data_IF_171403288728
#
_entry.id   IF_171403288728
#
_cell.length_a   1.000
_cell.length_b   1.000
_cell.length_c   1.000
_cell.angle_alpha   90.00
_cell.angle_beta   90.00
_cell.angle_gamma   90.00
#
_symmetry.space_group_name_H-M   'P 1'
#
loop_
_entity.id
_entity.type
_entity.pdbx_description
1 polymer ?
#
# COMPACT_ATOMS: atom_id res chain seq x y z
N UNK A 1 16.63 -4.48 7.26
CA UNK A 1 15.03 -3.63 7.15
C UNK A 1 14.07 -3.38 6.10
N UNK A 2 15.22 -3.26 5.08
CA UNK A 2 14.38 -3.40 3.75
C UNK A 2 14.37 -4.44 3.20
N UNK A 3 15.33 -5.89 3.82
CA UNK A 3 14.78 -7.14 3.68
C UNK A 3 13.53 -7.35 4.00
N UNK A 4 13.20 -6.86 5.15
CA UNK A 4 11.56 -7.86 5.54
C UNK A 4 10.54 -6.59 4.75
N UNK A 5 10.86 -6.00 4.12
CA UNK A 5 9.88 -5.27 3.06
C UNK A 5 9.92 -6.01 1.62
N UNK A 6 11.06 -6.52 1.19
CA UNK A 6 11.24 -7.24 0.27
C UNK A 6 10.51 -8.62 0.31
N UNK A 7 11.14 -9.23 1.28
CA UNK A 7 10.10 -10.66 1.51
C UNK A 7 9.02 -10.49 2.12
N UNK A 8 8.03 -9.54 2.26
CA UNK A 8 6.73 -9.34 2.28
C UNK A 8 6.17 -9.34 1.21
N UNK A 9 6.75 -8.22 -0.43
CA UNK A 9 6.50 -8.47 -1.28
C UNK A 9 6.64 -9.84 -1.94
N UNK A 10 7.86 -10.69 -1.48
CA UNK A 10 7.87 -12.00 -2.27
C UNK A 10 7.09 -12.74 -1.74
N UNK A 11 6.37 -12.72 -0.36
CA UNK A 11 5.75 -13.54 0.01
C UNK A 11 4.14 -13.11 -0.81
N UNK A 12 4.05 -12.09 -0.59
CA UNK A 12 2.33 -11.50 -1.67
C UNK A 12 2.18 -12.14 -2.70
N UNK A 13 3.19 -11.98 -3.46
CA UNK A 13 3.71 -12.55 -5.30
C UNK A 13 3.31 -14.41 -4.71
N UNK A 14 4.29 -14.95 -3.77
CA UNK A 14 3.84 -16.83 -3.74
C UNK A 14 2.00 -16.66 -3.32
N UNK A 15 1.87 -15.80 -2.11
CA UNK A 15 0.38 -16.47 -1.97
C UNK A 15 -0.66 -15.92 -2.73
N UNK A 16 -0.29 -15.40 -3.90
CA UNK A 16 -1.90 -15.20 -4.86
C UNK A 16 -1.74 -16.84 -5.74
N UNK A 17 -1.00 -17.37 -5.74
CA UNK A 17 -0.68 -18.63 -6.11
C UNK A 17 -1.69 -20.23 -5.21
N UNK A 18 -1.73 -19.43 -4.19
CA UNK A 18 -2.72 -20.28 -3.60
C UNK A 18 -4.02 -20.37 -3.14
N UNK A 19 -4.72 -21.45 -2.69
CA UNK A 19 -6.07 -21.11 -2.61
C UNK A 19 -6.59 -20.26 -1.92
N UNK A 20 -8.06 -19.58 -1.94
CA UNK A 20 -8.55 -18.59 -1.12
C UNK A 20 -8.78 -18.87 0.15
N UNK A 21 -9.00 -20.24 0.31
CA UNK A 21 -9.74 -20.66 1.55
C UNK A 21 -8.78 -21.22 2.55
N UNK A 22 -7.16 -20.81 1.89
CA UNK A 22 -6.52 -20.76 3.43
C UNK A 22 -5.17 -19.82 3.04
N UNK A 23 -5.60 -18.84 2.05
CA UNK A 23 -4.27 -17.38 1.89
C UNK A 23 -5.33 -16.28 2.07
N UNK A 24 -5.47 -15.87 3.18
CA UNK A 24 -5.63 -14.20 3.30
C UNK A 24 -5.26 -13.82 1.83
N UNK A 25 -4.03 -13.07 1.92
CA UNK A 25 -3.62 -12.86 0.51
C UNK A 25 -4.43 -13.22 -0.60
N UNK A 26 -4.22 -13.97 -1.08
CA UNK A 26 -5.48 -15.06 -2.29
C UNK A 26 -6.84 -14.93 -2.15
N UNK A 27 -7.10 -14.45 -0.58
CA UNK A 27 -8.61 -13.76 -0.71
C UNK A 27 -8.86 -12.35 -1.47
N UNK A 28 -7.54 -11.62 -1.18
CA UNK A 28 -8.14 -10.35 -0.88
C UNK A 28 -7.80 -10.05 -2.96
N UNK A 29 -6.45 -10.89 -3.44
CA UNK A 29 -5.81 -10.74 -4.79
C UNK A 29 -7.02 -11.18 -5.93
N UNK A 30 -7.65 -12.21 -5.43
CA UNK A 30 -9.09 -13.08 -5.97
C UNK A 30 -10.49 -13.22 -5.67
N UNK A 31 -10.51 -12.21 -4.56
CA UNK A 31 -11.81 -11.94 -4.44
C UNK A 31 -12.75 -10.88 -5.32
N UNK A 32 -13.95 -11.06 -5.11
CA UNK A 32 -15.12 -10.30 -6.32
C UNK A 32 -15.06 -8.94 -5.53
N UNK A 33 -16.09 -7.92 -6.16
CA UNK A 33 -15.76 -6.75 -5.86
C UNK A 33 -15.01 -5.83 -5.50
N UNK A 34 -13.74 -6.02 -5.68
CA UNK A 34 -12.77 -4.95 -5.77
C UNK A 34 -12.23 -5.20 -3.88
N UNK A 35 -12.16 -6.33 -3.75
CA UNK A 35 -12.01 -6.25 -1.96
C UNK A 35 -10.71 -5.26 -1.63
N UNK A 36 -9.66 -5.65 -2.77
CA UNK A 36 -8.41 -5.60 -2.03
C UNK A 36 -8.47 -3.60 -1.85
N UNK A 37 -9.41 -2.90 -3.11
CA UNK A 37 -9.81 -1.35 -2.79
C UNK A 37 -10.07 -1.23 -1.59
N UNK A 38 -11.54 -1.97 -1.26
CA UNK A 38 -12.09 -1.79 -0.10
C UNK A 38 -11.37 -1.68 1.20
N UNK A 39 -10.54 -2.62 1.31
CA UNK A 39 -9.66 -3.14 2.52
C UNK A 39 -8.82 -1.80 2.81
N UNK A 40 -8.13 -1.70 1.76
CA UNK A 40 -6.97 -0.41 1.41
C UNK A 40 -7.58 0.97 2.25
N UNK A 41 -8.43 0.85 1.84
CA UNK A 41 -9.76 2.18 2.57
C UNK A 41 -10.25 2.09 3.91
N UNK A 42 -10.44 0.81 4.33
CA UNK A 42 -10.57 0.63 5.67
C UNK A 42 -9.18 0.73 6.44
N UNK A 43 -8.33 0.11 5.94
CA UNK A 43 -7.11 0.50 7.12
C UNK A 43 -6.45 1.72 6.97
N UNK A 44 -6.53 2.36 5.83
CA UNK A 44 -6.60 3.94 6.39
C UNK A 44 -7.14 4.63 6.93
N UNK A 45 -8.77 4.48 6.85
CA UNK A 45 -9.48 4.80 8.17
C UNK A 45 -9.19 4.42 9.51
N UNK A 46 -8.90 3.36 9.80
CA UNK A 46 -8.13 2.49 11.03
C UNK A 46 -6.84 3.08 11.60
N UNK A 47 -5.84 3.61 10.69
CA UNK A 47 -4.59 4.38 10.87
C UNK A 47 -4.85 6.23 11.11
N UNK A 48 -5.49 6.95 10.43
CA UNK A 48 -6.30 8.07 10.67
C UNK A 48 -6.67 7.45 11.83
N UNK A 49 -7.84 7.24 12.44
CA UNK A 49 -8.26 6.89 14.03
C UNK A 49 -7.45 6.78 14.94
N UNK A 50 -6.08 6.08 14.95
CA UNK A 50 -5.43 5.78 15.62
C UNK A 50 -4.71 7.07 15.92
N UNK A 51 -4.21 7.62 14.89
CA UNK A 51 -3.10 8.58 14.64
C UNK A 51 -3.82 10.07 15.45
N UNK A 52 -5.39 10.00 15.52
CA UNK A 52 -6.14 11.43 16.18
C UNK A 52 -6.14 11.29 17.40
N UNK A 53 -5.85 9.69 18.06
CA UNK A 53 -6.28 9.77 19.42
C UNK A 53 -4.26 9.43 20.08
N UNK A 54 -3.15 9.69 19.24
CA UNK A 54 -1.92 9.70 19.65
C UNK A 54 -1.29 8.56 20.40
N UNK A 55 -1.81 7.58 19.96
CA UNK A 55 -1.88 6.12 20.61
C UNK A 55 -0.61 5.50 19.74
N UNK A 56 0.83 5.84 20.14
CA UNK A 56 2.21 5.22 19.12
C UNK A 56 2.04 3.75 18.82
N UNK A 57 1.42 2.52 19.90
CA UNK A 57 1.74 1.04 19.97
C UNK A 57 0.23 1.08 18.30
N UNK A 58 -0.79 1.90 18.80
CA UNK A 58 -1.98 1.33 18.09
C UNK A 58 -1.41 2.07 16.59
N UNK A 59 -0.83 2.72 16.34
CA UNK A 59 -0.46 4.10 15.43
C UNK A 59 0.34 2.76 14.48
N UNK A 60 1.53 2.36 15.06
CA UNK A 60 2.79 1.82 14.84
C UNK A 60 2.03 -0.07 14.12
N UNK A 61 0.71 -0.43 15.03
CA UNK A 61 -0.16 -1.65 14.27
C UNK A 61 -1.07 -1.38 13.11
N UNK A 62 -1.61 -0.29 12.90
CA UNK A 62 -2.18 -0.03 11.88
C UNK A 62 -1.21 0.60 10.59
N UNK A 63 -0.44 1.33 11.03
CA UNK A 63 0.47 1.72 10.00
C UNK A 63 0.96 0.44 9.44
N UNK A 64 1.19 -0.42 10.33
CA UNK A 64 1.84 -2.32 9.59
C UNK A 64 0.80 -2.80 8.75
N UNK A 65 -0.54 -2.88 8.92
CA UNK A 65 -1.57 -3.12 8.74
C UNK A 65 -1.55 -2.18 6.86
N UNK A 66 -1.84 -0.75 7.49
CA UNK A 66 -2.00 -0.44 5.71
C UNK A 66 -1.04 -0.63 5.04
N UNK A 67 0.26 -0.58 5.16
CA UNK A 67 1.42 -1.26 4.74
C UNK A 67 1.19 -2.37 3.87
N UNK A 68 0.96 -3.19 4.23
CA UNK A 68 0.50 -4.63 3.59
C UNK A 68 -0.93 -4.37 2.64
N UNK A 69 -1.62 -3.92 3.26
CA UNK A 69 -2.63 -3.95 2.38
C UNK A 69 -2.09 -2.79 0.89
N UNK A 70 -1.23 -1.64 1.32
CA UNK A 70 -1.18 -0.76 -0.17
C UNK A 70 -0.17 -2.03 -1.05
N UNK A 71 0.60 -3.03 -0.32
CA UNK A 71 1.74 -3.56 -1.21
C UNK A 71 0.63 -4.90 -1.75
N UNK A 72 -0.36 -5.36 -1.07
CA UNK A 72 -1.64 -5.88 -1.70
C UNK A 72 -2.32 -5.39 -2.83
N UNK A 73 -2.49 -4.04 -2.68
CA UNK A 73 -3.57 -3.00 -3.75
C UNK A 73 -2.46 -3.21 -5.18
N UNK A 74 -1.11 -2.94 -4.87
CA UNK A 74 0.06 -2.70 -5.90
C UNK A 74 0.07 -4.09 -6.74
N UNK A 75 0.16 -5.20 -6.32
CA UNK A 75 0.09 -6.29 -6.77
C UNK A 75 -1.44 -7.09 -7.44
N UNK A 76 -2.33 -6.10 -6.45
CA UNK A 76 -3.60 -6.95 -7.37
C UNK A 76 -4.18 -5.72 -8.59
N UNK A 77 -3.48 -4.63 -8.88
CA UNK A 77 -3.23 -3.61 -10.00
C UNK A 77 -2.22 -4.14 -10.65
N UNK A 78 -1.42 -5.04 -10.27
CA UNK A 78 -0.76 -5.50 -11.15
C UNK A 78 0.58 -4.33 -11.61
N UNK A 79 0.85 -3.73 -10.23
CA UNK A 79 2.17 -2.25 -10.36
C UNK A 79 2.96 -2.93 -9.43
N UNK A 80 4.24 -3.03 -9.86
CA UNK A 80 6.00 -3.33 -9.21
C UNK A 80 5.84 -2.11 -7.86
N UNK A 81 6.42 -2.74 -6.90
CA UNK A 81 6.92 -1.53 -5.97
C UNK A 81 7.87 -0.63 -6.62
N UNK A 82 8.55 -0.91 -7.36
CA UNK A 82 9.95 -0.46 -8.14
C UNK A 82 9.18 0.98 -8.59
N UNK A 83 8.18 0.65 -9.54
CA UNK A 83 7.74 1.65 -10.39
C UNK A 83 7.16 2.63 -9.56
N UNK A 84 6.32 2.55 -7.97
CA UNK A 84 6.69 3.74 -7.16
C UNK A 84 7.68 4.21 -6.60
N UNK A 85 8.39 3.51 -6.56
CA UNK A 85 9.68 3.79 -5.77
C UNK A 85 11.03 5.03 -6.78
N UNK A 86 10.73 4.49 -7.88
CA UNK A 86 11.09 5.45 -9.09
C UNK A 86 10.55 6.87 -9.37
N UNK A 87 8.76 7.15 -8.81
CA UNK A 87 8.28 8.40 -9.04
C UNK A 87 9.01 9.23 -7.81
N UNK A 88 8.88 8.24 -6.65
CA UNK A 88 9.20 9.17 -5.48
C UNK A 88 11.25 9.87 -5.63
N UNK A 89 11.66 8.64 -6.34
CA UNK A 89 13.12 9.08 -7.01
C UNK A 89 12.77 10.28 -7.48
N UNK A 90 12.49 10.59 -8.41
CA UNK A 90 12.22 11.19 -9.73
C UNK A 90 11.81 12.88 -8.67
N UNK A 91 10.48 12.52 -7.89
CA UNK A 91 10.25 13.66 -7.25
C UNK A 91 11.10 14.38 -6.34
N UNK A 92 12.39 13.58 -5.97
CA UNK A 92 13.26 14.06 -5.28
C UNK A 92 14.45 15.21 -5.57
N UNK A 93 14.53 15.12 -6.89
CA UNK A 93 14.78 16.15 -7.28
C UNK A 93 13.95 17.59 -7.99
N UNK A 94 12.75 17.52 -7.10
CA UNK A 94 11.82 18.80 -7.32
C UNK A 94 11.38 19.26 -6.41
N UNK A 95 11.70 20.22 -5.94
CA UNK A 95 11.07 20.92 -4.51
C UNK A 95 9.41 20.44 -4.06
N UNK A 96 9.22 20.43 -2.96
CA UNK A 96 7.74 19.66 -2.65
C UNK A 96 7.11 21.08 -3.49
N UNK A 97 7.43 22.58 -3.43
CA UNK A 97 6.45 23.66 -3.30
C UNK A 97 6.15 23.19 -5.09
N UNK A 98 7.15 23.56 -5.88
CA UNK A 98 7.65 23.49 -6.99
C UNK A 98 6.84 22.09 -7.75
N UNK A 99 6.52 20.89 -7.34
CA UNK A 99 5.83 19.84 -7.67
C UNK A 99 4.49 19.77 -7.43
N UNK A 100 3.87 20.48 -6.23
CA UNK A 100 2.80 20.63 -5.94
C UNK A 100 1.95 21.82 -6.99
N UNK A 101 2.55 22.68 -7.61
CA UNK A 101 2.31 23.49 -8.62
C UNK A 101 2.44 23.02 -10.08
N UNK A 102 3.27 21.83 -10.35
CA UNK A 102 3.55 21.25 -11.87
C UNK A 102 1.80 20.69 -11.70
N UNK A 103 1.24 19.79 -10.82
CA UNK A 103 0.16 18.75 -10.32
C UNK A 103 -0.84 20.20 -10.81
N UNK A 104 -1.22 21.01 -10.32
CA UNK A 104 -2.15 22.18 -10.62
C UNK A 104 -2.42 22.26 -12.22
N UNK A 105 -1.52 22.12 -12.96
CA UNK A 105 -1.73 22.29 -14.21
C UNK A 105 -1.61 21.17 -15.23
N UNK A 106 -1.17 20.03 -14.62
CA UNK A 106 -1.50 18.38 -14.58
C UNK A 106 -2.29 17.83 -14.72
N UNK A 107 -3.28 18.16 -14.11
CA UNK A 107 -4.14 17.68 -13.43
C UNK A 107 -5.13 17.05 -14.63
N UNK A 108 -5.68 15.79 -14.75
CA UNK A 108 -6.83 15.30 -15.49
C UNK A 108 -8.02 15.39 -15.27
#
# INVERSE_FOLDING_TARGET
MFKTLKDLIDQIKRNKKKSIKISYTASLLKGKNNISLKKFLEESKELFKASHYNNKKEIIHEAADLLYHFLVLLEFKKISVNSVLRELEKRKKISGIKEKNNRKYNVR
#
